data_IF_517883979333
#
_entry.id   IF_517883979333
#
_cell.length_a   1.000
_cell.length_b   1.000
_cell.length_c   1.000
_cell.angle_alpha   90.00
_cell.angle_beta   90.00
_cell.angle_gamma   90.00
#
_symmetry.space_group_name_H-M   'P 1'
#
loop_
_entity.id
_entity.type
_entity.pdbx_description
1 polymer ?
#
# COMPACT_ATOMS: atom_id res chain seq x y z
N UNK A 1 1.57 -9.76 10.55
CA UNK A 1 2.45 -8.19 9.83
C UNK A 1 2.38 -7.65 8.06
N UNK A 2 2.08 -9.01 7.51
CA UNK A 2 1.63 -8.36 6.01
C UNK A 2 0.11 -7.54 6.14
N UNK A 3 -0.77 -7.44 6.81
CA UNK A 3 -2.19 -6.56 6.92
C UNK A 3 -1.53 -5.58 7.97
N UNK A 4 -0.65 -5.34 8.85
CA UNK A 4 0.11 -4.80 9.63
C UNK A 4 1.09 -3.41 8.89
N UNK A 5 0.87 -4.12 7.15
CA UNK A 5 2.20 -2.97 6.51
C UNK A 5 1.18 -2.90 5.33
N UNK A 6 0.51 -3.24 4.47
CA UNK A 6 -0.47 -3.43 3.50
C UNK A 6 -1.77 -4.05 3.17
N UNK A 7 -3.30 -3.30 3.58
CA UNK A 7 -4.44 -4.38 3.70
C UNK A 7 -4.34 -4.97 2.16
N UNK A 8 -4.33 -4.31 1.34
CA UNK A 8 -4.84 -5.38 0.05
C UNK A 8 -3.79 -6.44 -0.34
N UNK A 9 -2.68 -6.48 0.60
CA UNK A 9 -1.83 -7.69 0.13
C UNK A 9 -2.13 -8.80 1.03
N UNK A 10 -2.58 -8.47 2.26
CA UNK A 10 -3.07 -9.40 3.22
C UNK A 10 -4.44 -9.93 2.51
N UNK A 11 -5.45 -8.99 2.08
CA UNK A 11 -6.86 -9.73 1.23
C UNK A 11 -6.21 -10.49 -0.11
N UNK A 12 -4.88 -10.63 -0.63
CA UNK A 12 -4.48 -11.33 -1.80
C UNK A 12 -4.49 -12.54 -1.42
N UNK A 13 -3.53 -12.86 -0.24
CA UNK A 13 -2.96 -13.69 0.48
C UNK A 13 -4.11 -14.41 1.08
N UNK A 14 -5.23 -14.10 1.57
CA UNK A 14 -6.33 -14.88 2.02
C UNK A 14 -7.23 -15.40 1.11
N UNK A 15 -7.40 -14.60 -0.20
CA UNK A 15 -7.52 -15.50 -1.49
C UNK A 15 -6.63 -16.13 -2.28
N UNK A 16 -5.62 -16.74 -1.83
CA UNK A 16 -4.46 -17.45 -1.95
C UNK A 16 -4.75 -18.84 -1.45
N UNK A 17 -5.10 -19.05 -0.14
CA UNK A 17 -5.61 -19.62 1.26
C UNK A 17 -6.99 -20.36 0.84
N UNK A 18 -7.68 -19.16 0.58
CA UNK A 18 -9.10 -20.44 0.59
C UNK A 18 -9.12 -21.35 -0.24
N UNK A 19 -8.77 -21.89 -1.67
CA UNK A 19 -8.64 -23.08 -2.50
C UNK A 19 -7.99 -24.12 -1.45
N UNK A 20 -7.01 -23.99 -0.84
CA UNK A 20 -6.10 -24.82 0.10
C UNK A 20 -7.31 -25.46 1.49
N UNK A 21 -7.62 -24.25 1.75
CA UNK A 21 -8.53 -24.55 2.93
C UNK A 21 -9.60 -25.05 2.14
N UNK A 22 -10.31 -24.93 1.41
CA UNK A 22 -11.50 -25.59 0.73
C UNK A 22 -11.61 -27.56 0.85
N UNK A 23 -10.39 -27.56 -0.28
CA UNK A 23 -9.75 -28.60 -0.33
C UNK A 23 -10.04 -29.65 1.01
N UNK A 24 -9.22 -28.74 1.82
CA UNK A 24 -8.97 -29.59 3.29
C UNK A 24 -10.12 -29.94 4.14
N UNK A 25 -10.76 -28.99 3.97
CA UNK A 25 -12.46 -28.96 4.35
C UNK A 25 -13.11 -30.36 3.88
N UNK A 26 -12.94 -30.38 2.68
CA UNK A 26 -13.88 -31.20 1.76
C UNK A 26 -13.51 -32.77 1.83
N UNK A 27 -12.15 -32.82 2.06
CA UNK A 27 -11.48 -34.10 2.83
C UNK A 27 -11.81 -34.99 3.96
N UNK A 28 -11.50 -33.73 4.49
CA UNK A 28 -11.18 -34.39 6.16
C UNK A 28 -12.87 -35.13 6.52
N UNK A 29 -12.34 -35.68 7.49
CA UNK A 29 -13.71 -36.61 8.40
C UNK A 29 -14.27 -35.32 8.94
N UNK A 30 -15.85 -35.85 9.25
CA UNK A 30 -16.62 -35.02 9.90
C UNK A 30 -15.91 -34.74 11.50
N UNK A 31 -15.51 -35.69 12.08
CA UNK A 31 -14.83 -35.07 13.35
C UNK A 31 -13.34 -34.19 13.36
N UNK A 32 -12.74 -34.26 12.63
CA UNK A 32 -11.44 -33.41 12.19
C UNK A 32 -12.05 -32.26 11.38
N UNK A 33 -13.39 -32.08 10.81
CA UNK A 33 -13.80 -31.18 9.85
C UNK A 33 -14.80 -29.89 10.89
N UNK A 34 -14.71 -30.57 12.01
CA UNK A 34 -15.14 -29.52 13.43
C UNK A 34 -13.82 -29.27 13.77
N UNK A 35 -12.72 -29.80 14.11
CA UNK A 35 -11.50 -29.51 15.09
C UNK A 35 -10.99 -28.20 13.81
N UNK A 36 -11.09 -28.33 12.43
CA UNK A 36 -10.52 -27.64 11.15
C UNK A 36 -11.48 -26.13 11.29
N UNK A 37 -12.69 -26.11 11.65
CA UNK A 37 -13.13 -25.21 11.58
C UNK A 37 -12.88 -23.98 12.49
N UNK A 38 -13.15 -24.90 13.73
CA UNK A 38 -12.72 -23.94 15.24
C UNK A 38 -11.41 -23.39 15.62
N UNK A 39 -10.03 -24.10 14.78
CA UNK A 39 -8.99 -23.84 14.35
C UNK A 39 -9.33 -22.62 13.79
N UNK A 40 -9.56 -22.83 12.67
CA UNK A 40 -9.67 -21.58 11.35
C UNK A 40 -10.25 -20.40 12.13
N UNK A 41 -11.39 -20.81 13.17
CA UNK A 41 -12.23 -19.44 13.88
C UNK A 41 -11.42 -19.12 15.49
N UNK A 42 -10.40 -19.63 15.69
CA UNK A 42 -9.26 -19.22 16.81
C UNK A 42 -8.30 -18.44 15.84
N UNK A 43 -7.95 -18.57 14.73
CA UNK A 43 -6.97 -18.29 14.04
C UNK A 43 -7.37 -16.77 13.49
N UNK A 44 -8.85 -16.51 12.98
CA UNK A 44 -9.65 -15.29 12.41
C UNK A 44 -9.30 -14.26 14.16
N UNK A 45 -9.75 -15.03 15.40
CA UNK A 45 -9.92 -14.35 16.23
C UNK A 45 -8.61 -13.78 16.06
N UNK A 46 -7.58 -14.36 16.56
CA UNK A 46 -5.77 -14.11 16.92
C UNK A 46 -5.88 -13.17 15.93
N UNK A 47 -5.66 -13.06 14.79
CA UNK A 47 -5.67 -12.36 13.89
C UNK A 47 -6.46 -10.78 13.85
N UNK A 48 -7.26 -11.00 14.07
CA UNK A 48 -8.07 -9.67 14.78
C UNK A 48 -7.53 -9.08 15.40
N UNK A 49 -7.46 -9.79 16.69
CA UNK A 49 -6.86 -9.10 17.93
C UNK A 49 -5.48 -8.77 18.13
N UNK A 50 -4.15 -9.11 17.11
CA UNK A 50 -3.06 -8.93 16.59
C UNK A 50 -2.85 -7.79 15.67
N UNK A 51 -3.84 -7.52 15.04
CA UNK A 51 -4.39 -6.48 14.61
C UNK A 51 -5.37 -5.40 14.28
N UNK A 52 -5.99 -5.34 15.69
CA UNK A 52 -7.22 -4.58 16.40
C UNK A 52 -6.43 -2.61 16.37
N UNK A 53 -5.47 -2.44 16.22
CA UNK A 53 -4.44 -1.47 16.34
C UNK A 53 -4.62 -0.70 14.64
N UNK A 54 -4.94 -1.60 13.95
CA UNK A 54 -4.88 -0.75 12.49
C UNK A 54 -6.40 -0.99 11.78
N UNK A 55 -6.89 -2.20 12.02
CA UNK A 55 -8.84 -2.21 11.67
C UNK A 55 -9.32 -1.37 12.41
N UNK A 56 -9.54 -1.11 13.62
CA UNK A 56 -10.28 -0.39 14.79
C UNK A 56 -9.62 1.39 14.31
N UNK A 57 -8.74 1.49 14.10
CA UNK A 57 -8.05 3.15 14.00
C UNK A 57 -8.74 3.65 12.29
N UNK A 58 -8.41 2.31 11.69
CA UNK A 58 -8.93 2.96 10.76
C UNK A 58 -10.88 3.02 10.35
N UNK A 59 -11.22 2.28 11.00
CA UNK A 59 -13.13 1.97 11.36
C UNK A 59 -13.52 3.33 11.96
N UNK A 60 -13.03 3.61 12.80
CA UNK A 60 -13.12 4.82 13.63
C UNK A 60 -12.51 5.70 12.75
N UNK A 61 -11.54 6.48 12.02
CA UNK A 61 -10.90 7.55 11.32
C UNK A 61 -12.38 7.60 10.42
N UNK A 62 -12.78 6.59 9.55
CA UNK A 62 -13.55 6.59 8.61
C UNK A 62 -15.15 6.48 8.75
N UNK A 63 -15.05 6.62 10.17
CA UNK A 63 -16.61 6.14 10.67
C UNK A 63 -17.02 7.75 11.28
N UNK A 64 -16.14 8.42 11.66
CA UNK A 64 -15.89 9.94 12.27
C UNK A 64 -15.31 10.71 10.97
N UNK A 65 -15.09 11.02 10.21
CA UNK A 65 -14.44 11.64 9.19
C UNK A 65 -14.94 11.05 7.53
N UNK A 66 -15.24 12.23 6.52
CA UNK A 66 -15.41 11.43 4.88
C UNK A 66 -13.57 11.00 4.78
N UNK A 67 -13.07 10.88 4.70
CA UNK A 67 -11.91 10.48 3.83
C UNK A 67 -11.67 10.07 2.55
N UNK A 68 -10.69 10.67 2.01
CA UNK A 68 -10.79 10.81 0.46
C UNK A 68 -10.50 8.92 -0.01
N UNK A 69 -11.23 8.85 -0.72
CA UNK A 69 -11.37 7.14 -0.91
C UNK A 69 -10.14 7.19 -2.06
N UNK A 70 -9.51 5.86 -2.22
CA UNK A 70 -8.56 5.36 -2.99
C UNK A 70 -8.61 5.89 -4.62
N UNK A 71 -7.69 6.66 -5.26
CA UNK A 71 -8.14 6.72 -6.59
C UNK A 71 -9.01 5.78 -7.28
N UNK A 72 -10.02 6.30 -8.45
CA UNK A 72 -10.66 5.22 -9.27
C UNK A 72 -9.86 4.95 -10.44
N UNK A 73 -9.66 4.09 -10.88
CA UNK A 73 -9.05 4.22 -11.95
C UNK A 73 -9.82 3.40 -13.46
N UNK A 74 -10.64 4.01 -14.27
CA UNK A 74 -11.40 4.41 -14.79
C UNK A 74 -10.96 3.64 -16.26
N UNK A 75 -9.42 3.33 -16.83
CA UNK A 75 -9.03 2.61 -17.77
C UNK A 75 -8.30 1.32 -17.10
N UNK A 76 -8.90 0.50 -15.93
CA UNK A 76 -8.42 -0.16 -15.68
C UNK A 76 -7.99 -1.63 -16.00
N UNK A 77 -8.56 -1.65 -17.49
CA UNK A 77 -8.42 -2.87 -17.92
C UNK A 77 -7.13 -3.13 -18.85
N UNK A 78 -7.07 -1.50 -19.15
CA UNK A 78 -5.76 -0.65 -19.97
C UNK A 78 -4.28 -1.46 -19.34
N UNK A 79 -4.61 -1.51 -17.76
CA UNK A 79 -3.56 -1.67 -16.53
C UNK A 79 -3.03 -2.95 -16.39
N UNK A 80 -3.62 -3.74 -17.27
CA UNK A 80 -2.61 -5.17 -17.26
C UNK A 80 -1.63 -5.55 -17.34
N UNK A 81 -0.97 -6.76 -17.09
CA UNK A 81 0.66 -7.10 -17.73
C UNK A 81 0.38 -7.32 -19.35
N UNK A 82 -0.50 -7.80 -19.90
CA UNK A 82 -0.71 -7.32 -21.20
C UNK A 82 -0.45 -6.07 -22.14
N UNK A 83 -1.07 -4.87 -21.00
CA UNK A 83 -1.13 -3.55 -21.69
C UNK A 83 -0.39 -2.78 -20.76
N UNK A 84 -1.01 -2.12 -20.69
CA UNK A 84 0.24 -0.47 -19.95
C UNK A 84 1.15 -0.90 -18.59
N UNK A 85 1.30 -2.40 -18.16
CA UNK A 85 2.06 -2.84 -17.38
C UNK A 85 2.43 -3.85 -17.85
N UNK A 86 2.81 -4.04 -19.02
CA UNK A 86 3.75 -4.74 -19.61
C UNK A 86 4.96 -5.39 -19.11
N UNK A 87 6.03 -4.33 -18.38
CA UNK A 87 7.35 -4.18 -17.90
C UNK A 87 7.25 -5.17 -16.61
N UNK A 88 6.34 -5.67 -15.73
CA UNK A 88 6.21 -6.87 -15.23
C UNK A 88 6.23 -7.85 -15.75
N UNK A 89 5.52 -8.03 -17.30
CA UNK A 89 5.84 -9.77 -17.60
C UNK A 89 7.55 -9.82 -18.24
N UNK A 90 7.97 -8.93 -18.88
CA UNK A 90 9.55 -8.79 -19.52
C UNK A 90 10.84 -8.13 -18.35
N UNK A 91 10.50 -7.84 -17.40
CA UNK A 91 11.53 -7.34 -17.05
C UNK A 91 11.63 -8.23 -15.48
N UNK A 92 12.60 -8.68 -15.03
CA UNK A 92 12.99 -9.59 -16.39
C UNK A 92 12.54 -10.41 -16.87
N UNK A 93 13.44 -10.88 -18.66
CA UNK A 93 13.29 -11.61 -19.52
C UNK A 93 13.16 -12.86 -18.83
N UNK A 94 13.98 -13.56 -18.25
CA UNK A 94 13.97 -14.58 -17.67
C UNK A 94 12.45 -15.28 -16.52
N UNK A 95 12.09 -14.00 -15.86
CA UNK A 95 10.98 -14.75 -15.60
C UNK A 95 9.50 -14.57 -16.47
N UNK A 96 9.70 -14.29 -17.85
CA UNK A 96 8.75 -14.91 -18.32
C UNK A 96 9.31 -15.88 -19.57
N UNK A 97 10.40 -16.44 -19.50
CA UNK A 97 10.50 -17.88 -19.95
C UNK A 97 10.58 -18.89 -18.61
N UNK A 98 10.57 -18.59 -17.35
CA UNK A 98 10.31 -19.50 -16.63
C UNK A 98 8.44 -19.45 -16.51
N UNK A 99 7.93 -18.28 -16.94
CA UNK A 99 6.79 -18.67 -16.98
C UNK A 99 5.93 -19.69 -17.97
N UNK A 100 6.12 -19.43 -19.19
CA UNK A 100 6.44 -20.53 -20.07
C UNK A 100 6.52 -21.35 -20.54
N UNK A 101 7.87 -21.97 -19.73
CA UNK A 101 8.06 -23.06 -18.88
C UNK A 101 7.49 -24.23 -18.25
N UNK A 102 6.73 -23.31 -17.63
CA UNK A 102 5.74 -23.73 -16.28
C UNK A 102 4.16 -24.05 -16.40
N UNK A 103 3.90 -23.19 -17.74
CA UNK A 103 2.34 -23.22 -18.52
C UNK A 103 2.73 -24.49 -19.10
N UNK A 104 3.78 -24.71 -19.62
CA UNK A 104 4.00 -26.08 -20.54
C UNK A 104 4.42 -27.04 -19.55
N UNK A 105 5.12 -27.00 -18.62
CA UNK A 105 5.14 -28.16 -17.85
C UNK A 105 3.96 -28.48 -17.39
N UNK A 106 2.99 -28.01 -16.45
CA UNK A 106 1.79 -27.52 -16.23
C UNK A 106 0.43 -28.92 -17.16
N UNK A 107 0.58 -28.11 -18.33
CA UNK A 107 -0.36 -29.30 -19.18
C UNK A 107 0.22 -30.52 -19.84
N UNK A 108 1.41 -30.12 -19.73
CA UNK A 108 1.91 -31.58 -20.30
C UNK A 108 2.13 -32.80 -19.25
N UNK A 109 1.85 -32.42 -17.84
CA UNK A 109 2.10 -33.21 -16.86
C UNK A 109 0.89 -33.02 -15.77
N UNK A 110 0.28 -32.57 -16.56
CA UNK A 110 -1.13 -32.41 -14.96
C UNK A 110 -1.92 -33.56 -14.95
N UNK A 111 -2.03 -34.33 -15.64
CA UNK A 111 -2.27 -35.67 -15.34
C UNK A 111 -1.75 -36.34 -13.87
N UNK A 112 -0.43 -36.34 -14.25
CA UNK A 112 0.51 -36.89 -13.08
C UNK A 112 1.11 -35.93 -11.99
N UNK A 113 0.40 -34.88 -11.82
CA UNK A 113 0.49 -34.39 -10.71
C UNK A 113 -0.37 -34.33 -9.42
N UNK A 114 0.20 -34.53 -8.30
CA UNK A 114 -0.72 -34.69 -6.99
C UNK A 114 -1.78 -33.54 -6.99
N UNK A 115 -3.13 -34.04 -6.59
CA UNK A 115 -3.68 -33.11 -6.40
C UNK A 115 -3.05 -31.50 -5.52
N UNK A 116 -2.70 -31.84 -4.29
CA UNK A 116 -2.37 -30.15 -3.71
C UNK A 116 -1.67 -29.84 -4.73
N UNK A 117 -0.62 -30.52 -5.52
CA UNK A 117 -0.19 -29.61 -6.62
C UNK A 117 -0.87 -29.05 -7.85
N UNK A 118 -2.08 -29.68 -7.83
CA UNK A 118 -2.87 -29.01 -9.07
C UNK A 118 -4.27 -27.87 -8.68
N UNK A 119 -3.94 -27.58 -7.18
CA UNK A 119 -4.80 -26.77 -6.84
C UNK A 119 -3.40 -25.32 -6.33
N UNK A 120 -2.36 -25.94 -6.44
CA UNK A 120 -1.03 -24.60 -6.49
C UNK A 120 -1.31 -24.25 -7.72
N UNK A 121 -1.13 -24.77 -8.86
CA UNK A 121 -1.24 -24.40 -10.30
C UNK A 121 -2.55 -23.51 -10.28
N UNK A 122 -3.51 -24.21 -10.22
CA UNK A 122 -4.78 -23.39 -10.08
C UNK A 122 -5.07 -21.98 -9.68
N UNK A 123 -4.25 -21.87 -8.63
CA UNK A 123 -4.50 -20.79 -7.86
C UNK A 123 -3.51 -19.75 -8.40
N UNK A 124 -2.03 -20.18 -8.88
CA UNK A 124 -1.06 -19.45 -9.48
C UNK A 124 -1.64 -18.82 -10.62
N UNK A 125 -2.38 -19.75 -11.71
CA UNK A 125 -3.48 -19.47 -13.12
C UNK A 125 -4.44 -18.45 -12.76
N UNK A 126 -4.85 -18.30 -11.65
CA UNK A 126 -5.99 -17.30 -11.10
C UNK A 126 -5.49 -16.30 -11.06
N UNK A 127 -4.58 -16.21 -10.06
CA UNK A 127 -4.14 -14.96 -10.06
C UNK A 127 -3.24 -14.33 -11.13
N UNK A 128 -2.73 -15.01 -12.30
CA UNK A 128 -1.93 -14.77 -13.15
C UNK A 128 -2.73 -13.97 -14.55
N UNK A 129 -4.08 -14.72 -14.27
CA UNK A 129 -5.23 -14.41 -15.01
C UNK A 129 -5.84 -12.94 -14.82
N UNK A 130 -5.95 -13.28 -13.40
CA UNK A 130 -6.43 -12.05 -12.87
C UNK A 130 -5.76 -10.46 -13.18
N UNK A 131 -4.54 -10.74 -13.10
CA UNK A 131 -3.45 -9.56 -13.73
C UNK A 131 -3.27 -9.02 -14.95
N UNK A 132 -4.09 -9.72 -16.07
CA UNK A 132 -4.32 -9.52 -17.09
C UNK A 132 -5.68 -8.15 -17.49
N UNK A 133 -5.42 -7.29 -18.59
CA UNK A 133 -6.57 -7.33 -19.25
C UNK A 133 -7.93 -7.79 -20.19
N UNK A 134 -7.67 -9.13 -19.60
CA UNK A 134 -8.56 -10.00 -20.55
C UNK A 134 -9.66 -10.18 -19.50
N UNK A 135 -8.98 -10.33 -18.43
CA UNK A 135 -10.00 -10.13 -17.28
C UNK A 135 -11.19 -9.35 -17.33
N UNK A 136 -12.25 -9.29 -17.19
CA UNK A 136 -13.46 -8.35 -16.67
C UNK A 136 -13.59 -6.90 -16.45
N UNK A 137 -12.43 -6.66 -15.72
CA UNK A 137 -12.24 -5.47 -15.10
C UNK A 137 -12.70 -3.76 -15.51
N UNK A 138 -12.60 -3.95 -16.94
CA UNK A 138 -13.46 -2.43 -17.12
C UNK A 138 -14.97 -2.69 -17.49
N UNK A 139 -15.49 -3.53 -17.82
CA UNK A 139 -17.08 -4.14 -17.20
C UNK A 139 -17.32 -4.10 -16.04
N UNK A 140 -16.69 -4.43 -14.94
CA UNK A 140 -16.97 -4.14 -13.17
C UNK A 140 -16.66 -2.60 -13.05
N UNK A 141 -15.78 -2.25 -13.06
CA UNK A 141 -15.67 -0.85 -12.98
C UNK A 141 -16.97 0.02 -13.29
N UNK A 142 -16.96 -0.20 -14.53
CA UNK A 142 -18.00 0.74 -15.47
C UNK A 142 -19.53 0.55 -14.71
N UNK A 143 -19.69 -0.81 -14.09
CA UNK A 143 -20.95 -0.79 -13.30
C UNK A 143 -20.69 -0.48 -11.74
N UNK A 144 -20.00 0.45 -11.68
CA UNK A 144 -19.73 0.44 -9.77
C UNK A 144 -19.31 -0.28 -8.89
N UNK A 145 -18.69 -2.05 -9.73
CA UNK A 145 -18.33 -2.69 -8.40
C UNK A 145 -16.91 -2.24 -7.65
N UNK A 146 -17.29 -2.14 -6.03
CA UNK A 146 -16.46 -1.64 -5.36
C UNK A 146 -15.25 -2.69 -5.16
N UNK A 147 -15.02 -4.15 -5.40
CA UNK A 147 -13.46 -4.78 -5.45
C UNK A 147 -12.95 -4.27 -6.55
N UNK A 148 -13.67 -4.20 -7.97
CA UNK A 148 -13.02 -3.99 -8.96
C UNK A 148 -12.50 -2.12 -8.86
N UNK A 149 -12.92 -1.47 -7.81
CA UNK A 149 -12.58 -0.02 -7.46
C UNK A 149 -11.63 -0.15 -6.83
N UNK A 150 -11.26 -1.13 -5.67
CA UNK A 150 -10.07 -1.27 -4.47
C UNK A 150 -9.20 -2.11 -4.93
N UNK A 151 -9.29 -2.96 -6.41
CA UNK A 151 -7.90 -2.87 -6.91
C UNK A 151 -7.34 -2.18 -7.34
N UNK A 152 -8.03 -1.29 -8.22
CA UNK A 152 -7.63 -0.13 -9.19
C UNK A 152 -6.49 -0.60 -9.80
N UNK A 153 -5.65 -1.39 -9.79
CA UNK A 153 -4.23 -1.75 -11.11
C UNK A 153 -4.59 -3.27 -10.87
N UNK A 154 -5.15 -4.39 -12.54
CA UNK A 154 -5.03 -5.35 -12.80
C UNK A 154 -3.36 -6.13 -12.38
N UNK A 155 -2.25 -5.78 -12.55
CA UNK A 155 -1.36 -5.94 -12.31
C UNK A 155 -0.80 -6.18 -11.39
N UNK A 156 -1.23 -5.59 -9.95
CA UNK A 156 -0.75 -6.15 -8.96
C UNK A 156 -1.28 -7.41 -7.91
N UNK A 157 -1.82 -8.50 -9.00
CA UNK A 157 -2.14 -9.68 -8.68
C UNK A 157 -0.68 -10.50 -9.52
N UNK A 158 -0.39 -9.78 -10.29
CA UNK A 158 1.18 -10.62 -11.01
C UNK A 158 1.78 -11.08 -9.66
N UNK A 159 2.38 -10.03 -8.39
CA UNK A 159 2.60 -10.37 -7.58
C UNK A 159 2.86 -11.69 -6.70
N UNK A 160 1.59 -12.02 -6.37
CA UNK A 160 1.07 -13.35 -5.54
C UNK A 160 1.74 -13.84 -6.85
N UNK A 161 0.85 -14.00 -8.15
CA UNK A 161 1.43 -15.02 -9.05
C UNK A 161 2.77 -15.66 -9.29
N UNK A 162 3.80 -14.54 -9.38
CA UNK A 162 5.57 -14.58 -9.84
C UNK A 162 5.66 -15.40 -7.94
N UNK A 163 5.54 -15.27 -7.18
CA UNK A 163 5.93 -15.95 -5.76
C UNK A 163 5.63 -17.45 -5.89
N UNK A 164 4.24 -17.59 -6.65
CA UNK A 164 3.67 -19.10 -6.61
C UNK A 164 4.52 -19.65 -7.72
N UNK A 165 5.10 -18.66 -8.77
CA UNK A 165 5.75 -19.40 -9.85
C UNK A 165 6.91 -19.80 -9.45
N UNK A 166 7.55 -19.16 -8.67
CA UNK A 166 8.61 -19.58 -8.30
C UNK A 166 8.24 -20.26 -6.84
N UNK A 167 7.74 -20.52 -5.87
CA UNK A 167 7.67 -21.60 -5.24
C UNK A 167 7.27 -22.92 -6.10
N UNK A 168 6.64 -22.73 -6.94
CA UNK A 168 6.15 -23.91 -7.99
C UNK A 168 7.31 -24.26 -8.64
N UNK A 169 8.07 -23.47 -9.23
CA UNK A 169 9.35 -23.76 -9.63
C UNK A 169 10.31 -24.60 -8.85
N UNK A 170 10.31 -24.47 -7.96
CA UNK A 170 11.68 -24.87 -6.85
C UNK A 170 10.95 -26.51 -6.62
N UNK A 171 9.59 -26.87 -6.25
CA UNK A 171 8.74 -27.70 -6.29
C UNK A 171 9.03 -28.83 -7.36
N UNK A 172 9.29 -28.01 -8.75
CA UNK A 172 9.31 -28.73 -9.87
C UNK A 172 11.12 -29.16 -9.94
N UNK A 173 12.11 -28.57 -9.32
CA UNK A 173 13.33 -29.08 -9.64
C UNK A 173 13.68 -30.08 -9.19
N UNK A 174 13.07 -30.20 -7.24
CA UNK A 174 13.37 -31.41 -6.50
C UNK A 174 12.59 -32.36 -6.93
N UNK A 175 11.68 -32.61 -8.26
CA UNK A 175 11.85 -33.57 -8.93
C UNK A 175 12.77 -34.28 -9.57
N UNK A 176 13.50 -33.30 -10.10
CA UNK A 176 14.81 -34.06 -11.30
C UNK A 176 16.05 -34.02 -10.30
N UNK A 177 16.29 -34.79 -9.34
CA UNK A 177 17.07 -35.10 -8.46
C UNK A 177 18.28 -35.28 -9.01
N UNK A 178 18.53 -35.86 -9.91
CA UNK A 178 20.04 -36.16 -11.09
C UNK A 178 20.21 -34.75 -11.73
N UNK A 179 19.44 -34.05 -12.03
CA UNK A 179 19.71 -32.81 -12.86
C UNK A 179 19.99 -31.20 -12.12
N UNK A 180 19.60 -31.22 -10.26
CA UNK A 180 19.17 -30.55 -9.67
C UNK A 180 20.60 -29.70 -9.90
N UNK A 181 21.63 -29.62 -9.64
CA UNK A 181 23.05 -28.84 -10.13
C UNK A 181 22.68 -28.12 -11.13
N UNK A 182 22.53 -28.77 -12.54
CA UNK A 182 22.10 -28.05 -13.85
C UNK A 182 21.33 -27.01 -14.14
N UNK A 183 20.26 -27.58 -13.49
CA UNK A 183 18.78 -26.53 -13.15
C UNK A 183 18.96 -25.62 -12.17
N UNK A 184 19.55 -25.99 -11.22
CA UNK A 184 20.10 -24.72 -9.53
C UNK A 184 21.50 -23.63 -11.10
N UNK A 185 22.39 -24.43 -11.64
CA UNK A 185 23.30 -23.08 -12.03
C UNK A 185 22.59 -22.73 -13.94
N UNK A 186 21.41 -23.47 -14.24
CA UNK A 186 20.05 -22.61 -15.54
C UNK A 186 19.62 -21.29 -14.83
N UNK A 187 19.37 -21.52 -13.06
CA UNK A 187 18.59 -20.65 -12.34
C UNK A 187 19.05 -19.25 -12.11
N UNK A 188 20.44 -19.53 -11.69
CA UNK A 188 21.30 -18.23 -11.36
C UNK A 188 21.76 -17.43 -12.21
N UNK A 189 21.37 -18.50 -13.66
CA UNK A 189 21.77 -17.78 -14.87
C UNK A 189 20.90 -16.91 -15.21
N UNK A 190 19.86 -17.22 -15.21
CA UNK A 190 18.48 -16.28 -15.80
C UNK A 190 18.34 -15.25 -14.18
N UNK A 191 18.66 -15.82 -13.46
CA UNK A 191 18.64 -14.03 -12.01
C UNK A 191 19.96 -13.41 -12.35
N UNK A 192 20.74 -13.88 -13.02
CA UNK A 192 21.97 -12.87 -13.47
C UNK A 192 21.61 -11.98 -14.16
N UNK A 193 21.26 -13.21 -15.71
CA UNK A 193 20.55 -12.11 -16.85
C UNK A 193 19.32 -11.51 -16.33
N UNK A 194 18.72 -11.64 -15.54
CA UNK A 194 17.78 -10.82 -14.95
C UNK A 194 18.15 -9.39 -14.68
N UNK A 195 19.02 -9.53 -13.86
CA UNK A 195 19.98 -8.34 -12.94
C UNK A 195 20.78 -7.69 -13.79
N UNK A 196 21.04 -8.07 -14.75
CA UNK A 196 22.11 -7.04 -15.96
C UNK A 196 21.09 -6.57 -17.00
N UNK A 197 19.91 -7.21 -17.40
CA UNK A 197 18.71 -6.84 -18.10
C UNK A 197 18.25 -5.53 -17.34
N UNK A 198 17.99 -5.60 -16.07
CA UNK A 198 17.77 -4.45 -15.06
C UNK A 198 18.38 -3.09 -14.98
N UNK A 199 19.75 -3.90 -14.78
CA UNK A 199 20.92 -2.72 -14.39
C UNK A 199 21.16 -2.02 -16.26
N UNK A 200 21.27 -2.63 -16.97
CA UNK A 200 20.91 -1.82 -18.43
C UNK A 200 19.60 -0.93 -18.68
N UNK A 201 18.67 -1.49 -18.67
CA UNK A 201 17.19 -0.89 -18.68
C UNK A 201 17.62 0.44 -17.40
N UNK A 202 17.87 0.19 -16.23
CA UNK A 202 18.09 1.47 -15.21
C UNK A 202 19.07 2.39 -15.96
N UNK A 203 20.37 1.83 -16.54
CA UNK A 203 21.00 2.73 -17.25
C UNK A 203 20.83 3.69 -18.17
N UNK A 204 19.93 2.83 -19.30
CA UNK A 204 19.16 3.76 -20.42
C UNK A 204 18.30 4.78 -20.11
N UNK A 205 17.52 4.04 -19.15
CA UNK A 205 16.63 5.47 -18.26
C UNK A 205 17.29 6.52 -18.30
N UNK A 206 18.48 5.96 -16.90
CA UNK A 206 19.29 7.65 -16.74
C UNK A 206 20.26 8.03 -17.72
N UNK A 207 20.12 7.32 -19.04
CA UNK A 207 21.27 8.32 -20.03
C UNK A 207 20.02 8.74 -21.05
N UNK A 208 18.95 8.50 -21.54
CA UNK A 208 17.49 8.85 -21.82
C UNK A 208 17.30 9.85 -21.47
N UNK A 209 16.67 10.51 -19.53
CA UNK A 209 16.47 11.27 -19.01
C UNK A 209 17.55 12.41 -19.58
N UNK A 210 19.12 11.78 -19.02
CA UNK A 210 19.73 12.83 -18.95
C UNK A 210 20.11 13.87 -20.47
N UNK A 211 19.69 12.81 -21.52
CA UNK A 211 19.98 13.61 -22.78
C UNK A 211 19.06 14.75 -23.01
N UNK A 212 17.20 13.58 -22.84
CA UNK A 212 16.34 14.87 -23.21
C UNK A 212 15.59 15.81 -21.94
N UNK A 213 16.50 16.13 -21.13
CA UNK A 213 16.31 17.20 -20.29
C UNK A 213 15.01 16.90 -19.21
N UNK A 214 15.03 15.91 -18.79
CA UNK A 214 13.92 15.04 -17.76
C UNK A 214 14.26 14.14 -17.14
N UNK A 215 15.63 14.19 -16.26
CA UNK A 215 15.94 13.60 -15.21
C UNK A 215 14.75 12.85 -13.73
N UNK A 216 13.84 13.65 -14.45
CA UNK A 216 12.60 13.19 -13.81
C UNK A 216 11.49 13.13 -14.25
N UNK A 217 10.89 12.09 -14.64
CA UNK A 217 9.81 11.75 -15.55
C UNK A 217 8.34 12.37 -14.65
N UNK A 218 7.85 13.36 -15.14
CA UNK A 218 6.74 14.07 -15.04
C UNK A 218 5.86 13.11 -15.22
N UNK A 219 5.51 12.54 -13.86
CA UNK A 219 4.54 11.44 -13.70
C UNK A 219 3.12 12.22 -13.38
N UNK A 220 2.02 11.21 -13.40
CA UNK A 220 0.85 11.90 -13.32
C UNK A 220 1.10 12.75 -11.44
N UNK A 221 0.52 14.00 -11.55
CA UNK A 221 0.46 15.18 -10.61
C UNK A 221 2.07 14.83 -9.47
N UNK A 222 2.82 15.00 -10.50
CA UNK A 222 4.30 15.65 -10.02
C UNK A 222 4.36 16.66 -10.74
N UNK A 223 4.68 17.89 -9.80
CA UNK A 223 5.63 18.95 -10.00
C UNK A 223 6.52 19.42 -9.50
N UNK A 224 7.32 20.10 -11.07
CA UNK A 224 8.80 20.29 -11.26
C UNK A 224 8.50 22.12 -11.01
N UNK A 225 9.28 22.27 -10.28
CA UNK A 225 9.94 23.74 -10.72
C UNK A 225 11.40 24.05 -11.21
N UNK A 226 12.01 24.37 -11.88
CA UNK A 226 13.12 24.64 -12.26
C UNK A 226 13.56 24.08 -13.71
N UNK A 227 14.68 23.93 -13.98
CA UNK A 227 15.16 22.83 -15.47
C UNK A 227 16.04 22.14 -14.84
N UNK A 228 15.64 20.94 -15.85
CA UNK A 228 16.90 19.58 -15.53
C UNK A 228 18.16 20.09 -15.38
N UNK A 229 19.02 20.95 -15.30
CA UNK A 229 20.28 21.51 -14.96
C UNK A 229 20.41 21.83 -13.28
N UNK A 230 19.18 22.36 -13.35
CA UNK A 230 19.06 22.90 -11.67
C UNK A 230 18.40 22.03 -10.36
N UNK A 231 17.44 21.21 -11.16
CA UNK A 231 17.44 19.82 -10.20
C UNK A 231 18.79 19.01 -9.83
N UNK A 232 19.40 18.41 -11.41
CA UNK A 232 20.87 17.72 -11.64
C UNK A 232 21.62 18.48 -10.32
N UNK A 233 21.65 19.42 -10.48
CA UNK A 233 22.72 20.05 -9.38
C UNK A 233 22.32 20.31 -7.83
N UNK A 234 21.21 20.24 -7.85
CA UNK A 234 20.66 19.87 -6.48
C UNK A 234 20.31 19.08 -5.56
N UNK A 235 20.11 17.99 -6.55
CA UNK A 235 19.81 16.34 -6.48
C UNK A 235 21.96 16.01 -5.99
N UNK A 236 22.83 16.65 -6.47
CA UNK A 236 23.90 16.13 -6.11
C UNK A 236 24.69 16.75 -4.78
N UNK A 237 23.37 17.85 -4.31
CA UNK A 237 23.88 18.78 -3.17
C UNK A 237 23.88 18.28 -1.75
N UNK A 238 24.29 17.92 -1.10
CA UNK A 238 24.23 17.55 0.58
C UNK A 238 22.92 17.64 1.26
N UNK A 239 22.35 18.94 1.12
CA UNK A 239 21.09 19.52 1.75
C UNK A 239 19.66 19.00 0.49
N UNK A 240 19.46 18.20 0.45
CA UNK A 240 18.37 17.52 -0.46
C UNK A 240 17.01 18.32 -0.06
N UNK A 241 17.23 19.19 1.18
CA UNK A 241 15.92 20.16 1.37
C UNK A 241 15.44 20.92 0.48
N UNK A 242 16.30 21.66 -0.57
CA UNK A 242 15.93 22.16 -1.83
C UNK A 242 15.47 20.90 -3.04
N UNK A 243 16.05 20.39 -3.03
CA UNK A 243 15.21 19.12 -4.38
C UNK A 243 13.92 19.15 -3.92
N UNK A 244 13.75 18.79 -2.38
CA UNK A 244 12.22 18.59 -1.63
C UNK A 244 11.18 19.81 -2.17
N UNK A 245 11.33 21.12 -2.17
CA UNK A 245 10.89 22.18 -2.60
C UNK A 245 10.48 21.94 -3.88
N UNK A 246 11.83 21.46 -5.26
CA UNK A 246 11.12 22.16 -6.06
C UNK A 246 10.93 21.00 -6.70
N UNK A 247 10.47 19.91 -6.17
CA UNK A 247 10.22 18.46 -7.07
C UNK A 247 8.78 17.79 -5.95
N UNK A 248 7.84 18.27 -6.11
CA UNK A 248 6.82 18.11 -5.71
C UNK A 248 5.52 16.80 -5.98
N UNK A 249 6.11 15.47 -5.50
CA UNK A 249 4.21 14.78 -5.59
C UNK A 249 3.50 14.76 -4.70
N UNK A 250 2.41 15.86 -4.35
CA UNK A 250 1.14 16.01 -3.63
C UNK A 250 0.00 14.53 -3.86
N UNK A 251 0.72 13.85 -3.35
CA UNK A 251 -0.52 12.21 -3.61
C UNK A 251 -1.30 12.61 -2.08
N UNK A 252 -2.46 13.61 -1.83
CA UNK A 252 -2.94 13.31 -0.63
C UNK A 252 -3.86 11.70 -0.14
N UNK A 253 -3.55 10.90 1.00
CA UNK A 253 -3.47 9.82 1.34
C UNK A 253 -4.47 10.49 2.35
N UNK A 254 -5.75 9.15 2.41
CA UNK A 254 -6.89 9.49 3.61
C UNK A 254 -6.94 11.25 4.00
N UNK A 255 -6.63 12.18 3.39
CA UNK A 255 -7.66 14.00 3.55
C UNK A 255 -8.79 13.75 3.78
N UNK A 256 -9.24 14.22 4.78
CA UNK A 256 -10.95 14.08 4.63
C UNK A 256 -11.13 15.46 3.81
N UNK A 257 -12.77 15.04 3.15
CA UNK A 257 -13.42 15.53 2.18
C UNK A 257 -14.61 16.39 2.91
N UNK A 258 -14.53 17.81 3.08
CA UNK A 258 -15.98 18.51 3.47
C UNK A 258 -16.59 18.81 2.11
N UNK A 259 -18.40 18.48 2.34
CA UNK A 259 -19.04 18.72 0.83
C UNK A 259 -18.62 17.45 0.01
N UNK A 260 -18.97 18.33 -1.76
CA UNK A 260 -18.84 17.52 -2.57
C UNK A 260 -17.59 17.94 -3.51
N UNK A 261 -17.02 16.91 -3.88
CA UNK A 261 -15.61 17.34 -4.78
C UNK A 261 -15.85 17.54 -5.82
N UNK A 262 -17.28 17.28 -6.28
CA UNK A 262 -17.74 17.54 -7.88
C UNK A 262 -17.06 16.74 -8.83
N UNK A 263 -16.27 17.80 -9.84
CA UNK A 263 -14.91 18.09 -10.89
C UNK A 263 -13.93 18.31 -10.62
N UNK A 264 -13.35 18.61 -9.38
CA UNK A 264 -12.69 19.50 -8.85
C UNK A 264 -11.49 18.18 -8.66
N UNK A 265 -9.77 18.46 -8.93
CA UNK A 265 -8.91 17.17 -8.79
C UNK A 265 -8.24 17.09 -7.36
N UNK A 266 -8.97 16.44 -6.34
CA UNK A 266 -8.15 16.53 -5.21
C UNK A 266 -6.61 16.78 -4.89
N UNK A 267 -5.71 16.00 -5.84
CA UNK A 267 -4.53 16.13 -5.98
C UNK A 267 -4.07 17.96 -6.21
N UNK A 268 -4.66 18.38 -7.15
CA UNK A 268 -4.33 19.62 -7.47
C UNK A 268 -5.29 20.67 -6.13
N UNK A 269 -6.03 20.33 -5.41
CA UNK A 269 -6.37 21.54 -4.54
C UNK A 269 -5.54 20.90 -3.12
N UNK A 270 -4.69 19.60 -2.85
CA UNK A 270 -3.83 19.66 -1.73
C UNK A 270 -2.61 20.68 -2.28
N UNK A 271 -2.30 20.38 -3.51
CA UNK A 271 -0.98 21.10 -4.10
C UNK A 271 -1.22 22.53 -3.33
N UNK A 272 -2.29 23.02 -4.28
CA UNK A 272 -2.28 24.77 -3.92
C UNK A 272 -2.83 25.30 -2.04
N UNK A 273 -3.90 24.04 -1.54
CA UNK A 273 -4.08 24.65 -0.15
C UNK A 273 -2.91 24.47 0.68
N UNK A 274 -2.17 23.42 0.52
CA UNK A 274 -1.24 22.81 1.64
C UNK A 274 0.25 22.74 1.17
N UNK A 275 0.74 22.59 0.00
CA UNK A 275 1.92 22.72 -0.49
C UNK A 275 2.48 23.63 -1.27
N UNK A 276 1.97 24.10 -1.71
CA UNK A 276 2.09 25.91 -2.08
C UNK A 276 1.68 27.11 -1.44
N UNK A 277 1.00 26.47 -0.07
CA UNK A 277 0.35 27.97 0.57
C UNK A 277 1.57 27.57 1.83
N UNK A 278 2.70 28.94 1.40
CA UNK A 278 3.49 29.13 2.37
C UNK A 278 3.10 30.68 3.26
N UNK A 279 2.04 30.80 3.27
CA UNK A 279 1.45 31.85 4.46
C UNK A 279 1.52 31.60 6.09
N UNK A 280 1.80 30.65 6.34
CA UNK A 280 1.95 30.31 7.90
C UNK A 280 3.69 29.84 7.70
N UNK A 281 4.43 29.78 8.73
CA UNK A 281 5.51 28.73 9.22
C UNK A 281 5.03 27.83 10.06
N UNK A 282 5.25 26.43 9.52
CA UNK A 282 5.30 25.72 10.36
C UNK A 282 6.07 24.90 10.88
N UNK A 283 5.51 24.64 12.20
CA UNK A 283 6.93 23.91 13.23
C UNK A 283 6.25 22.76 14.37
N UNK A 284 6.71 21.82 14.95
CA UNK A 284 6.65 21.04 15.83
C UNK A 284 7.34 21.35 17.01
N UNK A 285 6.39 21.97 18.02
CA UNK A 285 6.45 22.43 19.53
C UNK A 285 5.81 21.26 20.40
N UNK A 286 6.59 20.80 21.40
CA UNK A 286 5.71 19.81 22.29
C UNK A 286 4.50 18.73 21.99
N UNK A 287 4.95 18.22 20.80
CA UNK A 287 4.33 17.21 20.19
C UNK A 287 3.41 17.70 19.21
N UNK A 288 2.56 19.05 19.44
CA UNK A 288 2.24 19.52 18.30
C UNK A 288 2.32 20.38 17.27
N UNK A 289 0.93 20.54 16.21
CA UNK A 289 1.79 20.96 15.40
C UNK A 289 1.37 22.35 15.44
N UNK A 290 2.30 23.49 15.09
CA UNK A 290 2.12 24.64 15.47
C UNK A 290 2.46 25.55 14.01
N UNK A 291 1.70 26.91 13.75
CA UNK A 291 1.75 27.92 12.95
C UNK A 291 1.88 29.18 13.43
N UNK A 292 2.78 29.84 12.58
CA UNK A 292 2.62 31.20 13.36
C UNK A 292 2.73 32.18 11.77
N UNK A 293 2.39 33.52 11.81
CA UNK A 293 1.93 34.33 11.08
C UNK A 293 2.28 35.67 11.33
N UNK A 294 2.65 36.72 10.24
CA UNK A 294 2.71 38.15 10.89
C UNK A 294 0.96 38.41 9.82
N UNK A 295 0.56 39.27 10.45
CA UNK A 295 -0.52 39.99 9.86
C UNK A 295 -0.62 41.05 9.72
N UNK A 296 -0.59 42.54 8.84
CA UNK A 296 -1.07 43.61 9.04
C UNK A 296 -2.22 44.17 9.62
N UNK A 297 -3.21 43.72 9.67
CA UNK A 297 -4.28 43.61 9.59
C UNK A 297 -5.41 42.60 9.87
N UNK A 298 -6.57 42.41 10.64
CA UNK A 298 -7.42 41.51 10.49
C UNK A 298 -8.15 41.16 9.24
N UNK A 299 -7.62 40.14 8.87
CA UNK A 299 -7.22 39.35 7.31
C UNK A 299 -7.81 37.93 7.74
N UNK A 300 -8.82 36.87 6.78
CA UNK A 300 -9.12 35.64 7.06
C UNK A 300 -7.90 35.02 6.24
N UNK A 301 -7.31 33.95 6.56
CA UNK A 301 -6.19 33.55 6.72
C UNK A 301 -6.58 31.62 6.43
N UNK A 302 -5.98 31.52 4.92
CA UNK A 302 -6.68 29.74 4.74
C UNK A 302 -5.01 29.08 5.37
N UNK A 303 -5.01 28.10 6.37
CA UNK A 303 -3.80 27.62 7.09
C UNK A 303 -3.71 26.50 6.42
N UNK A 304 -2.75 26.21 5.73
CA UNK A 304 -2.15 24.81 5.42
C UNK A 304 -1.66 23.84 6.12
N UNK A 305 -3.27 23.25 6.98
CA UNK A 305 -3.01 21.80 7.41
C UNK A 305 -4.69 21.25 7.40
N UNK A 306 -4.77 20.41 7.57
CA UNK A 306 -5.65 19.46 7.27
C UNK A 306 -6.65 19.29 9.18
N UNK A 307 -7.87 19.40 9.02
CA UNK A 307 -8.40 19.56 10.48
C UNK A 307 -9.51 18.06 9.99
N UNK A 308 -9.26 17.24 10.95
CA UNK A 308 -10.25 16.17 11.01
C UNK A 308 -11.72 16.50 12.37
N UNK A 309 -12.07 15.39 12.29
CA UNK A 309 -13.49 15.71 13.02
C UNK A 309 -12.75 15.96 14.61
N UNK A 310 -12.07 15.03 14.95
CA UNK A 310 -11.40 15.51 16.61
C UNK A 310 -10.20 16.50 16.95
N UNK A 311 -9.80 17.20 15.47
CA UNK A 311 -8.84 18.20 15.75
C UNK A 311 -9.43 19.15 16.40
N UNK A 312 -8.63 19.76 17.67
CA UNK A 312 -8.75 21.01 18.37
C UNK A 312 -7.45 21.77 17.74
N UNK A 313 -8.43 22.98 17.45
CA UNK A 313 -7.63 24.04 16.62
C UNK A 313 -7.44 25.56 18.36
N UNK A 314 -6.48 26.20 18.47
CA UNK A 314 -6.14 27.06 19.22
C UNK A 314 -5.88 28.39 18.69
N UNK A 315 -6.49 29.28 18.61
CA UNK A 315 -5.75 30.41 17.87
C UNK A 315 -5.64 31.76 19.22
N UNK A 316 -3.86 31.96 19.58
CA UNK A 316 -3.54 33.08 19.98
C UNK A 316 -4.03 32.55 21.49
N UNK A 317 -4.23 31.32 22.27
CA UNK A 317 -4.60 31.12 23.49
C UNK A 317 -6.23 31.09 23.21
N UNK A 318 -6.82 31.00 22.29
CA UNK A 318 -8.60 30.51 22.72
C UNK A 318 -8.49 29.74 21.85
N UNK A 319 -9.26 28.44 22.30
CA UNK A 319 -9.69 27.34 21.63
C UNK A 319 -10.95 27.68 20.82
N UNK A 320 -10.31 27.44 19.59
CA UNK A 320 -11.75 27.96 18.20
C UNK A 320 -13.10 26.92 18.06
N UNK A 321 -14.30 26.94 18.26
CA UNK A 321 -15.27 25.88 17.77
C UNK A 321 -15.34 26.09 16.09
N UNK A 322 -16.41 25.30 15.34
CA UNK A 322 -16.45 25.22 14.13
C UNK A 322 -17.09 26.29 13.71
N UNK A 323 -18.05 26.87 14.39
CA UNK A 323 -18.41 28.10 13.78
C UNK A 323 -17.38 29.66 13.30
N UNK A 324 -15.99 29.27 14.11
CA UNK A 324 -14.98 30.26 14.55
C UNK A 324 -14.17 30.11 13.22
N UNK A 325 -14.36 29.08 12.51
CA UNK A 325 -13.40 29.09 11.51
C UNK A 325 -14.53 28.46 10.23
N UNK A 326 -13.92 28.69 9.05
CA UNK A 326 -14.26 27.82 7.86
C UNK A 326 -13.55 26.85 7.10
N UNK A 327 -14.21 25.70 6.65
CA UNK A 327 -13.41 24.71 5.94
C UNK A 327 -13.40 24.69 4.40
N UNK A 328 -12.25 24.16 3.95
CA UNK A 328 -12.53 23.75 2.33
C UNK A 328 -12.95 22.54 2.31
N UNK A 329 -12.97 22.42 0.86
CA UNK A 329 -13.52 21.14 0.48
C UNK A 329 -12.42 19.84 0.92
N UNK A 330 -11.15 20.31 1.13
CA UNK A 330 -10.73 19.50 1.81
C UNK A 330 -9.57 19.57 3.36
N UNK A 331 -10.43 20.44 3.85
CA UNK A 331 -10.41 20.45 5.58
C UNK A 331 -9.50 21.37 5.44
N UNK A 332 -9.18 22.24 5.16
CA UNK A 332 -8.25 23.27 5.25
C UNK A 332 -8.71 24.46 5.86
N UNK A 333 -8.55 24.88 7.28
CA UNK A 333 -9.24 26.07 8.46
C UNK A 333 -9.24 27.45 7.83
N UNK A 334 -9.59 28.42 7.15
CA UNK A 334 -10.07 29.63 6.97
C UNK A 334 -9.94 30.64 8.57
N UNK A 335 -9.13 30.93 9.18
CA UNK A 335 -8.99 31.80 10.40
C UNK A 335 -9.20 32.95 10.49
N UNK A 336 -9.82 34.33 11.24
CA UNK A 336 -9.59 34.93 10.68
C UNK A 336 -7.93 35.88 12.00
N UNK A 337 -7.35 36.06 11.26
CA UNK A 337 -5.93 36.15 11.90
C UNK A 337 -5.75 38.09 12.91
N UNK A 338 -5.13 38.06 13.38
CA UNK A 338 -5.06 39.79 14.63
C UNK A 338 -4.21 40.30 14.02
N UNK A 339 -4.31 41.97 14.12
CA UNK A 339 -2.94 42.51 13.65
C UNK A 339 -1.64 41.89 14.40
N UNK A 340 -0.94 42.01 13.95
CA UNK A 340 0.75 41.65 14.17
C UNK A 340 0.94 39.92 14.48
N UNK A 341 1.54 39.34 15.65
CA UNK A 341 1.87 37.74 14.96
C UNK A 341 0.64 37.24 15.70
N UNK A 342 0.14 36.07 14.93
CA UNK A 342 -0.54 35.35 14.93
C UNK A 342 0.19 33.56 15.38
N UNK A 343 -0.73 33.11 16.24
CA UNK A 343 -0.45 31.59 16.56
C UNK A 343 -1.41 30.52 16.62
N UNK A 344 -1.53 29.52 15.49
CA UNK A 344 -2.51 28.61 15.65
C UNK A 344 -1.76 27.11 16.13
N UNK A 345 -2.28 26.64 17.09
CA UNK A 345 -1.76 25.22 17.43
C UNK A 345 -3.00 24.15 17.10
N UNK A 346 -2.32 23.04 16.25
CA UNK A 346 -3.48 22.22 16.20
C UNK A 346 -2.61 21.09 17.00
N UNK A 347 -3.54 20.73 17.94
CA UNK A 347 -4.08 19.21 18.19
C UNK A 347 -4.99 18.24 18.35
N UNK A 348 -5.02 17.15 18.46
CA UNK A 348 -5.79 16.06 18.38
C UNK A 348 -6.23 15.50 19.77
N UNK A 349 -7.99 15.08 19.67
CA UNK A 349 -8.71 14.85 20.79
C UNK A 349 -8.50 13.44 20.74
N UNK A 350 -7.09 12.74 21.43
CA UNK A 350 -6.92 10.75 21.47
C UNK A 350 -7.95 10.33 22.36
N UNK A 351 -8.83 9.30 21.05
CA UNK A 351 -10.00 8.24 22.08
C UNK A 351 -8.94 7.66 22.72
N UNK A 352 -9.53 7.24 24.51
CA UNK A 352 -8.52 6.20 25.47
C UNK A 352 -8.81 4.89 24.92
N UNK A 353 -9.29 4.29 23.95
CA UNK A 353 -9.71 3.26 23.48
C UNK A 353 -8.11 2.99 22.85
N UNK A 354 -7.94 4.33 21.71
CA UNK A 354 -6.88 3.99 21.45
C UNK A 354 -5.50 3.13 21.38
N UNK A 355 -5.63 3.82 22.74
CA UNK A 355 -4.49 3.09 23.46
C UNK A 355 -4.11 1.62 24.16
N UNK A 356 -5.91 1.31 24.10
CA UNK A 356 -5.97 -0.23 24.41
C UNK A 356 -5.82 -1.03 23.42
N UNK A 357 -6.60 -0.39 22.20
CA UNK A 357 -5.67 -0.89 20.76
C UNK A 357 -4.89 -1.28 20.46
N UNK A 358 -3.72 -0.41 20.98
CA UNK A 358 -2.22 -0.61 20.95
C UNK A 358 -1.62 -1.30 21.84
N UNK A 359 -2.11 -2.03 22.85
CA UNK A 359 -1.88 -2.60 23.76
C UNK A 359 -2.28 -3.88 23.61
N UNK A 360 -3.18 -4.49 22.94
CA UNK A 360 -4.10 -5.79 22.81
C UNK A 360 -2.92 -6.62 21.67
N UNK A 361 -2.33 -6.32 20.82
CA UNK A 361 -1.47 -6.68 19.55
C UNK A 361 -0.55 -7.48 20.88
N UNK A 362 0.57 -6.68 21.67
CA UNK A 362 1.34 -6.78 22.66
C UNK A 362 1.04 -7.65 23.62
N UNK A 363 0.06 -7.72 24.14
CA UNK A 363 -0.39 -8.42 25.40
C UNK A 363 -1.11 -10.04 24.31
N UNK A 364 -1.26 -9.95 23.56
CA UNK A 364 -1.41 -10.97 22.85
C UNK A 364 -0.11 -12.16 22.35
N UNK A 365 0.92 -11.24 22.00
CA UNK A 365 2.10 -11.89 21.70
C UNK A 365 2.57 -12.35 22.89
N UNK A 366 2.57 -11.69 24.22
CA UNK A 366 2.84 -11.91 25.36
C UNK A 366 2.51 -13.38 25.78
N UNK A 367 1.05 -13.34 26.07
CA UNK A 367 0.31 -14.68 26.32
C UNK A 367 1.26 -15.57 25.57
N UNK A 368 0.80 -16.09 24.06
CA UNK A 368 1.48 -16.69 23.12
C UNK A 368 2.83 -16.95 23.74
N UNK A 369 3.92 -15.86 23.80
CA UNK A 369 5.13 -16.04 24.24
C UNK A 369 5.49 -17.16 25.53
N UNK A 370 4.46 -16.64 26.44
CA UNK A 370 4.36 -17.54 27.86
C UNK A 370 3.81 -18.47 27.40
N UNK A 371 3.09 -19.20 27.00
CA UNK A 371 2.36 -20.42 26.22
C UNK A 371 3.56 -21.36 25.97
N UNK A 372 4.30 -21.08 24.68
CA UNK A 372 5.54 -21.36 24.15
C UNK A 372 6.28 -21.71 25.37
N UNK A 373 6.72 -20.80 26.31
CA UNK A 373 7.72 -20.93 27.13
C UNK A 373 7.30 -22.32 28.37
N UNK A 374 6.07 -22.17 28.23
CA UNK A 374 5.43 -23.41 29.49
C UNK A 374 5.50 -24.70 28.65
N UNK A 375 4.77 -24.97 27.88
CA UNK A 375 5.37 -25.78 27.05
C UNK A 375 6.86 -26.36 26.97
N UNK A 376 7.55 -25.51 26.29
CA UNK A 376 8.69 -25.64 26.27
C UNK A 376 9.67 -26.32 27.49
N UNK A 377 9.26 -26.09 28.73
CA UNK A 377 9.48 -26.12 30.03
C UNK A 377 8.85 -27.31 30.81
N UNK A 378 8.05 -27.52 30.25
CA UNK A 378 7.04 -28.67 30.58
C UNK A 378 7.55 -30.13 29.92
N UNK A 379 7.93 -29.88 28.53
CA UNK A 379 8.77 -31.28 28.02
C UNK A 379 9.76 -31.46 28.23
N UNK A 380 10.85 -30.67 28.91
CA UNK A 380 11.69 -30.68 29.53
C UNK A 380 11.75 -31.36 30.83
N UNK A 381 10.48 -31.17 31.44
CA UNK A 381 10.34 -32.33 32.77
C UNK A 381 9.74 -33.49 32.64
N UNK A 382 9.19 -33.63 31.43
CA UNK A 382 8.82 -35.16 31.34
C UNK A 382 10.02 -36.12 30.20
N UNK A 383 11.02 -35.45 30.00
CA UNK A 383 12.27 -36.04 29.38
C UNK A 383 13.31 -36.14 30.76
#
# INVERSE_FOLDING_TARGET
MIFQVHVLSALMLVMMYIPFYLYTFVKVSVTKKKETFVQVVIAVILFLLLTVNVWLVLLYLRGTNHLLDPFINREIGKNGIDGTARYWLYTPISLMVLLVLQFVYATLNWRKLAKWKKILHFIYFVFFFLSTGLFLWQYLVENGNTFAELIQFPFRFFVPATILLLAITGLTVTRFVNWRKSIAVLLFAFAGIGLIQNMMDTTDRVKTAAKDGELISIVKHTYVEGDCQTISLIMDDSDLSQFLNLVVKPTPDYVTIYGTIGKQNTYDLYYKNIVTNQKAEKLVEDGYLVLTWQAAEGEELNLPIVVYKDSILTLNGKELDKDDYSLSTIGTPTVSSQKGQNKTVLSYQEPGWLFVSLLIPIIVLGVIGLQWLYTKTSIKKVA
#
